data_IF_261564253630
#
_entry.id   IF_261564253630
#
_cell.length_a   1.000
_cell.length_b   1.000
_cell.length_c   1.000
_cell.angle_alpha   90.00
_cell.angle_beta   90.00
_cell.angle_gamma   90.00
#
_symmetry.space_group_name_H-M   'P 1'
#
loop_
_entity.id
_entity.type
_entity.pdbx_description
1 polymer ?
#
# COMPACT_ATOMS: atom_id res chain seq x y z
N UNK A 1 5.15 6.30 21.29
CA UNK A 1 4.65 7.22 20.40
C UNK A 1 5.32 5.65 18.66
N UNK A 2 5.18 5.12 18.70
CA UNK A 2 5.42 3.81 17.87
C UNK A 2 4.66 4.18 16.71
N UNK A 3 6.14 5.41 16.05
CA UNK A 3 5.57 5.58 14.03
C UNK A 3 5.10 4.27 13.51
N UNK A 4 4.39 4.69 12.89
CA UNK A 4 4.39 3.67 11.85
C UNK A 4 5.80 3.36 10.91
N UNK A 5 6.08 2.30 10.90
CA UNK A 5 7.25 1.50 10.47
C UNK A 5 7.09 1.75 9.32
N UNK A 6 8.75 2.55 8.91
CA UNK A 6 8.97 3.34 7.47
C UNK A 6 8.75 2.23 6.21
N UNK A 7 9.13 1.29 6.94
CA UNK A 7 9.55 -0.45 6.12
C UNK A 7 8.43 -0.89 5.38
N UNK A 8 7.01 -0.83 6.41
CA UNK A 8 5.62 -0.85 6.27
C UNK A 8 4.99 -0.23 4.85
N UNK A 9 5.68 1.49 5.01
CA UNK A 9 5.00 2.09 4.34
C UNK A 9 5.34 1.79 2.60
N UNK A 10 7.08 1.47 2.07
CA UNK A 10 7.14 1.08 1.31
C UNK A 10 6.71 -0.46 0.86
N UNK A 11 6.48 -1.28 1.46
CA UNK A 11 5.91 -2.50 1.31
C UNK A 11 4.61 -2.43 0.29
N UNK A 12 3.69 -1.63 1.40
CA UNK A 12 2.28 -1.07 1.17
C UNK A 12 2.58 -0.35 -0.37
N UNK A 13 3.22 0.50 -0.74
CA UNK A 13 3.09 1.14 -1.58
C UNK A 13 3.62 0.45 -2.98
N UNK A 14 4.86 -0.26 -2.84
CA UNK A 14 5.47 -1.15 -4.09
C UNK A 14 4.31 -2.42 -4.07
N UNK A 15 3.72 -2.77 -3.24
CA UNK A 15 2.22 -3.59 -3.65
C UNK A 15 1.38 -3.17 -4.47
N UNK A 16 0.88 -2.34 -4.17
CA UNK A 16 -0.35 -1.58 -4.69
C UNK A 16 0.25 -0.68 -6.20
N UNK A 17 1.46 -0.50 -6.35
CA UNK A 17 2.33 0.22 -7.41
C UNK A 17 2.45 -1.02 -8.23
N UNK A 18 2.67 -1.82 -7.62
CA UNK A 18 2.95 -3.76 -8.66
C UNK A 18 1.37 -3.91 -9.24
N UNK A 19 0.39 -3.89 -8.62
CA UNK A 19 -0.44 -4.43 -9.16
C UNK A 19 -1.46 -3.41 -9.54
N UNK A 20 -1.90 -2.58 -9.37
CA UNK A 20 -2.80 -1.21 -10.08
C UNK A 20 -2.16 -0.32 -10.86
N UNK A 21 -0.76 -0.49 -10.94
CA UNK A 21 -0.13 0.52 -11.93
C UNK A 21 -0.04 2.11 -11.68
N UNK A 22 -0.32 2.41 -10.30
CA UNK A 22 -1.14 3.50 -9.87
C UNK A 22 0.58 4.48 -9.87
N UNK A 23 0.62 5.96 -9.87
CA UNK A 23 1.97 6.27 -10.08
C UNK A 23 2.03 6.64 -8.05
N UNK A 24 3.29 6.42 -7.44
CA UNK A 24 3.74 7.08 -6.40
C UNK A 24 3.20 8.05 -5.64
N UNK A 25 2.90 9.12 -6.48
CA UNK A 25 1.84 10.14 -6.33
C UNK A 25 0.84 9.73 -5.96
N UNK A 26 -0.32 9.02 -6.51
CA UNK A 26 -1.32 8.84 -6.31
C UNK A 26 -1.68 7.90 -4.96
N UNK A 27 -0.47 7.33 -5.12
CA UNK A 27 -0.42 6.21 -4.05
C UNK A 27 -0.78 6.70 -2.52
N UNK A 28 0.51 7.59 -2.38
CA UNK A 28 0.74 9.06 -1.46
C UNK A 28 -0.09 9.67 -0.71
N UNK A 29 -1.00 10.05 -1.92
CA UNK A 29 -2.51 10.08 -1.07
C UNK A 29 -3.49 9.98 -1.15
N UNK A 30 -3.71 8.19 -0.96
CA UNK A 30 -4.17 7.89 0.09
C UNK A 30 -4.09 7.74 1.24
N UNK A 31 -5.29 7.57 2.17
CA UNK A 31 -4.59 7.65 3.57
C UNK A 31 -4.29 6.29 4.16
N UNK A 32 -3.87 6.47 5.42
CA UNK A 32 -2.93 5.22 5.85
C UNK A 32 -3.84 3.80 5.60
N UNK A 33 -5.52 3.92 5.66
CA UNK A 33 -6.39 2.95 6.21
C UNK A 33 -6.36 2.76 4.46
N UNK A 34 -6.30 3.38 3.94
CA UNK A 34 -7.20 3.09 2.63
C UNK A 34 -5.75 1.93 2.13
N UNK A 35 -4.49 2.38 1.83
CA UNK A 35 -3.60 1.35 1.09
C UNK A 35 -3.33 0.38 1.98
N UNK A 36 -4.04 -0.07 3.32
CA UNK A 36 -3.69 -1.37 3.71
C UNK A 36 -4.83 -1.80 3.39
N UNK A 37 -6.32 -1.28 3.04
CA UNK A 37 -6.93 -2.49 2.51
C UNK A 37 -7.16 -2.28 1.15
N UNK A 38 -6.35 -1.30 0.28
CA UNK A 38 -5.68 -1.84 -1.28
C UNK A 38 -4.73 -3.16 -1.30
N UNK A 39 -3.43 -3.70 0.06
CA UNK A 39 -2.84 -3.97 0.11
C UNK A 39 -4.08 -5.92 0.64
N UNK A 40 -4.46 -5.94 1.27
CA UNK A 40 -5.56 -6.69 1.98
C UNK A 40 -6.30 -7.30 0.85
N UNK A 41 -6.50 -6.60 -0.61
CA UNK A 41 -7.60 -7.10 -1.73
C UNK A 41 -6.39 -7.73 -2.60
N UNK A 42 -5.53 -7.25 -2.73
CA UNK A 42 -3.98 -7.55 -3.06
C UNK A 42 -4.05 -9.24 -2.33
N UNK A 43 -4.08 -8.84 -1.32
CA UNK A 43 -3.94 -10.13 -0.45
C UNK A 43 -4.90 -11.51 -1.16
N UNK A 44 -5.90 -11.33 -1.15
CA UNK A 44 -7.10 -12.18 -1.60
C UNK A 44 -6.65 -12.71 -3.29
N UNK A 45 -6.01 -12.11 -3.99
CA UNK A 45 -5.37 -12.38 -5.55
C UNK A 45 -4.27 -13.53 -5.57
N UNK A 46 -3.65 -13.21 -4.25
CA UNK A 46 -2.56 -14.66 -4.13
C UNK A 46 -2.82 -15.91 -3.81
N UNK A 47 -2.37 -17.10 -4.64
CA UNK A 47 -2.61 -18.22 -4.97
C UNK A 47 -2.09 -18.61 -3.26
#
# INVERSE_FOLDING_TARGET
MVGYPLDLLYEEVAAIAFYFHWSLAEILKLEHRERRRWVEEIEKLLP
#
